data_IF_538981789618
#
_entry.id   IF_538981789618
#
_cell.length_a   1.000
_cell.length_b   1.000
_cell.length_c   1.000
_cell.angle_alpha   90.00
_cell.angle_beta   90.00
_cell.angle_gamma   90.00
#
_symmetry.space_group_name_H-M   'P 1'
#
loop_
_entity.id
_entity.type
_entity.pdbx_description
1 polymer ?
#
# COMPACT_ATOMS: atom_id res chain seq x y z
N UNK A 1 5.02 2.00 30.47
CA UNK A 1 3.95 1.96 29.67
C UNK A 1 3.94 1.94 28.21
N UNK A 2 3.99 0.97 27.44
CA UNK A 2 4.54 1.12 25.69
C UNK A 2 3.16 1.64 25.67
N UNK A 3 3.23 3.13 24.92
CA UNK A 3 2.21 3.32 23.83
C UNK A 3 2.18 2.52 22.56
N UNK A 4 0.83 1.00 23.11
CA UNK A 4 1.11 0.89 21.84
C UNK A 4 0.01 1.54 19.99
N UNK A 5 1.06 1.76 19.22
CA UNK A 5 0.74 2.95 17.98
C UNK A 5 -0.16 2.19 17.05
N UNK A 6 -1.47 2.19 17.50
CA UNK A 6 -2.68 1.71 16.27
C UNK A 6 -2.39 2.03 15.19
N UNK A 7 -2.00 0.74 13.86
CA UNK A 7 -1.63 0.98 12.80
C UNK A 7 -3.49 1.92 12.57
N UNK A 8 -3.02 3.02 11.80
CA UNK A 8 -4.20 3.07 11.44
C UNK A 8 -4.26 2.81 9.70
N UNK A 9 -5.09 1.57 9.63
CA UNK A 9 -5.47 1.10 8.15
C UNK A 9 -5.85 2.71 7.22
N UNK A 10 -5.13 3.19 6.31
CA UNK A 10 -5.56 4.28 5.58
C UNK A 10 -6.27 3.68 4.62
N UNK A 11 -7.62 4.01 4.09
CA UNK A 11 -8.69 3.76 3.32
C UNK A 11 -7.79 3.89 1.94
N UNK A 12 -7.83 3.14 1.04
CA UNK A 12 -7.15 2.79 -0.48
C UNK A 12 -6.94 3.85 -1.33
N UNK A 13 -8.18 5.14 -1.04
CA UNK A 13 -8.35 6.53 -1.86
C UNK A 13 -7.16 7.29 -1.08
N UNK A 14 -6.95 7.07 0.31
CA UNK A 14 -5.91 7.90 0.86
C UNK A 14 -4.53 7.71 0.18
N UNK A 15 -4.25 6.32 0.04
CA UNK A 15 -3.11 6.16 -0.34
C UNK A 15 -2.95 6.74 -1.69
N UNK A 16 -4.13 7.20 -3.01
CA UNK A 16 -4.21 7.47 -4.28
C UNK A 16 -3.29 8.53 -3.48
N UNK A 17 -4.38 9.28 -3.02
CA UNK A 17 -4.11 10.81 -2.90
C UNK A 17 -3.29 11.16 -2.74
N UNK A 18 -1.83 10.17 -1.83
CA UNK A 18 -0.33 10.87 -0.96
C UNK A 18 0.43 10.15 -2.06
N UNK A 19 -0.14 9.09 -3.01
CA UNK A 19 1.37 8.42 -3.70
C UNK A 19 1.17 8.86 -5.42
N UNK A 20 -0.09 8.94 -5.75
CA UNK A 20 -0.31 9.82 -6.92
C UNK A 20 -0.95 11.40 -6.92
N UNK A 21 -0.78 11.72 -5.96
CA UNK A 21 -2.04 13.07 -6.07
C UNK A 21 -3.50 13.53 -6.51
N UNK A 22 -3.78 11.94 -6.44
CA UNK A 22 -5.11 11.53 -7.65
C UNK A 22 -5.84 11.69 -5.95
N UNK A 23 -7.15 12.75 -5.81
CA UNK A 23 -8.16 12.63 -4.71
C UNK A 23 -9.62 12.26 -5.44
N UNK A 24 -9.36 10.51 -5.80
CA UNK A 24 -10.65 10.10 -6.62
C UNK A 24 -12.18 10.11 -6.15
N UNK A 25 -12.38 10.76 -4.77
CA UNK A 25 -13.74 10.86 -4.05
C UNK A 25 -14.26 12.21 -4.54
N UNK A 26 -13.39 13.03 -5.02
CA UNK A 26 -13.35 14.32 -5.68
C UNK A 26 -14.11 15.16 -6.93
N UNK A 27 -15.11 15.07 -7.24
CA UNK A 27 -15.34 15.85 -8.47
C UNK A 27 -14.91 16.63 -8.68
N UNK A 28 -14.54 17.48 -9.58
CA UNK A 28 -13.73 18.87 -10.30
C UNK A 28 -14.95 19.85 -9.77
N UNK A 29 -16.33 19.16 -9.99
CA UNK A 29 -17.31 20.26 -9.58
C UNK A 29 -17.50 20.84 -7.92
N UNK A 30 -16.33 20.05 -6.85
CA UNK A 30 -16.18 19.83 -5.98
C UNK A 30 -17.52 19.01 -5.25
N UNK A 31 -18.29 18.73 -5.86
CA UNK A 31 -19.19 17.71 -5.32
C UNK A 31 -18.19 16.24 -4.66
N UNK A 32 -18.34 15.46 -3.39
CA UNK A 32 -18.55 14.11 -3.17
C UNK A 32 -19.04 13.09 -4.06
N UNK A 33 -18.17 12.11 -4.73
CA UNK A 33 -18.31 10.96 -5.10
C UNK A 33 -18.14 9.60 -4.76
N UNK A 34 -18.72 8.93 -4.43
CA UNK A 34 -19.08 7.63 -3.60
C UNK A 34 -18.51 6.28 -4.89
N UNK A 35 -17.58 5.45 -4.21
CA UNK A 35 -17.31 4.30 -5.02
C UNK A 35 -18.54 3.13 -5.17
N UNK A 36 -18.86 2.91 -6.63
CA UNK A 36 -19.51 1.95 -6.92
C UNK A 36 -19.17 0.50 -7.05
N UNK A 37 -18.15 0.58 -7.95
CA UNK A 37 -17.38 -0.93 -7.66
C UNK A 37 -16.01 -0.74 -8.52
N UNK A 38 -15.39 -1.77 -8.77
CA UNK A 38 -14.43 -1.84 -9.22
C UNK A 38 -14.40 -2.97 -10.46
N UNK A 39 -14.22 -2.29 -11.43
CA UNK A 39 -14.35 -3.26 -12.51
C UNK A 39 -12.92 -4.23 -12.57
N UNK A 40 -12.84 -5.69 -12.50
CA UNK A 40 -11.89 -6.59 -12.29
C UNK A 40 -11.50 -7.07 -13.45
N UNK A 41 -12.54 -7.50 -14.50
CA UNK A 41 -12.16 -8.58 -15.42
C UNK A 41 -11.39 -7.66 -16.74
N UNK A 42 -9.96 -8.30 -17.31
CA UNK A 42 -9.62 -7.43 -17.96
C UNK A 42 -9.79 -7.07 -19.10
N UNK A 43 -10.63 -7.97 -19.86
CA UNK A 43 -11.69 -8.15 -20.99
C UNK A 43 -12.54 -6.40 -21.09
N UNK A 44 -13.14 -6.64 -20.10
CA UNK A 44 -13.86 -5.39 -19.25
C UNK A 44 -12.91 -3.92 -19.31
N UNK A 45 -12.05 -3.99 -18.46
CA UNK A 45 -11.21 -2.71 -18.73
C UNK A 45 -10.59 -2.29 -20.05
N UNK A 46 -10.45 -3.39 -20.50
CA UNK A 46 -10.09 -2.77 -22.02
C UNK A 46 -10.96 -2.41 -23.29
N UNK A 47 -12.68 -2.79 -22.53
CA UNK A 47 -13.65 -2.50 -23.21
C UNK A 47 -14.34 -1.24 -22.74
N UNK A 48 -13.89 -0.64 -21.78
CA UNK A 48 -14.30 0.74 -21.10
C UNK A 48 -13.31 1.58 -21.63
N UNK A 49 -12.34 1.31 -21.25
CA UNK A 49 -10.33 2.34 -21.96
C UNK A 49 -11.01 2.80 -23.22
N UNK A 50 -10.64 1.59 -24.16
CA UNK A 50 -10.92 1.90 -25.35
C UNK A 50 -12.26 2.69 -25.86
N UNK A 51 -13.92 2.80 -25.61
CA UNK A 51 -14.43 3.60 -25.43
C UNK A 51 -14.43 5.10 -25.14
N UNK A 52 -13.26 5.63 -24.05
CA UNK A 52 -13.13 6.35 -23.93
C UNK A 52 -11.83 7.33 -24.32
N UNK A 53 -11.33 6.63 -25.49
CA UNK A 53 -10.06 6.81 -25.86
C UNK A 53 -8.71 7.12 -25.35
N UNK A 54 -8.79 6.14 -23.73
CA UNK A 54 -7.28 5.85 -23.33
C UNK A 54 -6.35 4.92 -23.54
N UNK A 55 -5.54 5.03 -23.63
CA UNK A 55 -4.53 3.91 -24.01
C UNK A 55 -4.68 2.98 -23.21
N UNK A 56 -4.87 1.56 -23.57
CA UNK A 56 -5.54 0.63 -23.15
C UNK A 56 -4.65 -0.54 -22.75
N UNK A 57 -3.37 -0.52 -24.00
CA UNK A 57 -2.67 -1.46 -23.67
C UNK A 57 -1.43 -1.34 -22.74
N UNK A 58 -0.94 -1.95 -21.53
CA UNK A 58 -0.21 -1.39 -20.57
C UNK A 58 2.02 -1.38 -21.52
N UNK A 59 2.13 -0.38 -21.13
CA UNK A 59 3.82 -0.39 -21.32
C UNK A 59 4.57 -1.78 -21.46
N UNK A 60 5.02 -1.94 -21.93
CA UNK A 60 5.55 -3.52 -21.94
C UNK A 60 6.95 -3.44 -20.82
N UNK A 61 6.46 -4.41 -20.14
CA UNK A 61 7.05 -4.68 -18.42
C UNK A 61 8.69 -4.65 -18.52
N UNK A 62 9.01 -3.24 -18.53
CA UNK A 62 10.81 -3.03 -18.71
C UNK A 62 11.40 -4.17 -18.13
N UNK A 63 12.79 -4.17 -18.02
CA UNK A 63 13.92 -5.21 -17.17
C UNK A 63 13.64 -4.98 -15.68
N UNK A 64 13.97 -5.69 -14.63
CA UNK A 64 14.36 -5.11 -13.25
C UNK A 64 15.11 -4.14 -13.47
N UNK A 65 14.68 -2.66 -12.80
CA UNK A 65 15.97 -1.84 -12.97
C UNK A 65 17.11 -1.90 -11.88
N UNK A 66 17.30 -2.59 -11.11
CA UNK A 66 18.04 -2.84 -9.97
C UNK A 66 17.82 -4.81 -9.37
N UNK A 67 18.63 -5.14 -9.03
CA UNK A 67 18.51 -6.60 -8.13
C UNK A 67 18.22 -5.66 -6.84
N UNK A 68 17.06 -6.25 -5.99
CA UNK A 68 16.56 -6.02 -5.14
C UNK A 68 18.03 -6.45 -4.41
N UNK A 69 18.55 -5.60 -3.25
CA UNK A 69 19.95 -6.23 -2.74
C UNK A 69 19.28 -7.57 -1.50
N UNK A 70 19.73 -8.43 -1.00
CA UNK A 70 19.78 -9.54 0.35
C UNK A 70 19.20 -8.61 1.31
N UNK A 71 18.07 -9.16 1.49
CA UNK A 71 17.51 -8.31 3.18
C UNK A 71 17.68 -9.58 4.32
N UNK A 72 18.57 -9.21 4.70
CA UNK A 72 19.30 -10.25 5.90
C UNK A 72 18.48 -10.19 7.20
N UNK A 73 17.07 -10.54 7.00
CA UNK A 73 15.83 -10.69 8.23
C UNK A 73 16.85 -11.62 8.84
N UNK A 74 17.28 -11.31 9.89
CA UNK A 74 17.90 -12.18 10.68
C UNK A 74 16.61 -12.42 11.68
N UNK A 75 15.98 -13.47 11.49
CA UNK A 75 14.39 -13.69 12.24
C UNK A 75 15.29 -13.87 14.10
N UNK A 76 15.16 -13.06 14.67
CA UNK A 76 15.74 -13.41 16.01
C UNK A 76 14.33 -13.92 16.77
N UNK A 77 14.15 -15.41 16.31
CA UNK A 77 13.43 -16.27 17.13
C UNK A 77 14.12 -16.97 17.80
N UNK A 78 13.58 -16.89 19.44
CA UNK A 78 13.74 -17.77 20.53
C UNK A 78 15.10 -18.04 21.34
N UNK A 79 15.33 -17.73 22.49
CA UNK A 79 14.46 -17.54 23.46
C UNK A 79 15.40 -17.77 24.70
N UNK A 80 15.65 -16.58 25.60
CA UNK A 80 16.67 -16.60 26.83
C UNK A 80 15.26 -16.12 27.93
N UNK A 81 14.91 -17.59 28.25
CA UNK A 81 15.01 -17.84 29.70
C UNK A 81 15.59 -16.81 30.73
N UNK A 82 14.74 -15.60 31.42
CA UNK A 82 14.91 -14.54 32.30
C UNK A 82 15.64 -15.40 33.63
N UNK A 83 17.06 -15.47 33.95
CA UNK A 83 17.40 -15.20 34.93
C UNK A 83 19.14 -14.47 35.03
N UNK A 84 18.69 -13.49 34.92
CA UNK A 84 20.34 -12.41 34.89
C UNK A 84 19.28 -11.11 36.68
N UNK A 85 19.15 -11.97 37.45
CA UNK A 85 19.09 -10.45 38.49
C UNK A 85 19.98 -9.71 38.80
N UNK A 86 19.62 -8.78 38.09
CA UNK A 86 19.78 -6.78 38.35
C UNK A 86 20.00 -6.65 39.30
N UNK A 87 20.96 -6.95 40.63
CA UNK A 87 20.92 -6.06 41.42
C UNK A 87 20.67 -4.88 41.77
N UNK A 88 19.88 -4.04 41.89
CA UNK A 88 19.40 -2.57 42.68
C UNK A 88 19.96 -2.45 43.94
N UNK A 89 20.54 -1.58 44.22
CA UNK A 89 21.74 -0.88 45.32
C UNK A 89 20.18 0.15 45.66
N UNK A 90 19.73 0.18 47.05
CA UNK A 90 18.74 0.73 47.93
C UNK A 90 19.33 2.42 47.25
#
# INVERSE_FOLDING_TARGET
EGEEKKRVNKTWSLMLARVFKLDVLKCECGGALAPLGAVQDPVEVKRYLKHINIEYDPPPRGPPGQVQGSLDFEQHDDDSDGSESVFYPD
#
